data_IF_318285333883
#
_entry.id   IF_318285333883
#
_cell.length_a   1.000
_cell.length_b   1.000
_cell.length_c   1.000
_cell.angle_alpha   90.00
_cell.angle_beta   90.00
_cell.angle_gamma   90.00
#
_symmetry.space_group_name_H-M   'P 1'
#
loop_
_entity.id
_entity.type
_entity.pdbx_description
1 polymer ?
#
# COMPACT_ATOMS: atom_id res chain seq x y z
N UNK A 1 -3.16 2.87 15.97
CA UNK A 1 -4.37 2.92 14.82
C UNK A 1 -5.70 2.08 15.74
N UNK A 2 -5.14 1.62 16.83
CA UNK A 2 -6.59 1.11 17.57
C UNK A 2 -7.30 1.88 18.59
N UNK A 3 -7.13 3.35 18.38
CA UNK A 3 -7.79 4.58 19.08
C UNK A 3 -8.83 4.79 18.18
N UNK A 4 -9.55 4.58 17.30
CA UNK A 4 -10.08 5.31 16.17
C UNK A 4 -11.31 4.40 16.39
N UNK A 5 -12.53 4.98 17.04
CA UNK A 5 -13.37 3.89 17.60
C UNK A 5 -14.81 3.96 16.21
N UNK A 6 -14.27 4.58 15.26
CA UNK A 6 -15.22 4.47 13.94
C UNK A 6 -15.12 3.56 13.69
N UNK A 7 -14.41 2.56 13.56
CA UNK A 7 -13.92 1.44 12.59
C UNK A 7 -15.45 0.08 12.82
N UNK A 8 -15.60 0.37 14.32
CA UNK A 8 -16.54 -0.75 14.64
C UNK A 8 -18.05 -0.51 14.53
N UNK A 9 -18.26 0.52 13.76
CA UNK A 9 -19.78 1.14 13.41
C UNK A 9 -20.15 0.16 12.02
N UNK A 10 -21.57 -0.61 11.80
CA UNK A 10 -21.60 -1.21 10.74
C UNK A 10 -21.44 -0.71 9.62
N UNK A 11 -21.59 0.55 9.59
CA UNK A 11 -22.03 1.38 8.33
C UNK A 11 -20.39 2.20 7.55
N UNK A 12 -19.36 1.70 8.40
CA UNK A 12 -18.36 2.20 8.10
C UNK A 12 -16.97 1.24 7.42
N UNK A 13 -16.83 1.40 6.39
CA UNK A 13 -15.65 0.97 5.34
C UNK A 13 -14.50 1.11 5.24
N UNK A 14 -13.34 0.49 5.30
CA UNK A 14 -12.12 0.58 5.14
C UNK A 14 -11.59 0.24 3.59
N UNK A 15 -11.20 1.38 2.60
CA UNK A 15 -10.84 1.13 1.38
C UNK A 15 -9.09 1.54 1.51
N UNK A 16 -8.28 0.57 0.41
CA UNK A 16 -6.75 1.12 0.41
C UNK A 16 -6.67 0.37 -1.10
N UNK A 17 -5.79 1.29 -1.63
CA UNK A 17 -5.23 0.78 -2.63
C UNK A 17 -4.62 -0.91 -2.80
N UNK A 18 -4.75 -1.20 -4.02
CA UNK A 18 -3.95 -2.27 -4.54
C UNK A 18 -2.62 -2.42 -4.29
N UNK A 19 -2.20 -3.33 -3.91
CA UNK A 19 -0.70 -3.59 -3.41
C UNK A 19 0.00 -2.63 -2.29
N UNK A 20 -0.55 -1.56 -1.72
CA UNK A 20 -0.62 -0.94 -0.84
C UNK A 20 -0.56 -1.60 1.13
N UNK A 21 0.39 -2.07 1.28
CA UNK A 21 0.33 -2.81 2.84
C UNK A 21 -0.66 -3.94 2.69
N UNK A 22 -0.42 -5.08 1.99
CA UNK A 22 -1.58 -5.82 1.40
C UNK A 22 -1.49 -7.05 3.17
N UNK A 23 -0.67 -6.64 3.79
CA UNK A 23 -0.57 -7.84 5.31
C UNK A 23 -1.92 -6.73 6.38
N UNK A 24 -2.04 -5.46 5.97
CA UNK A 24 -2.76 -4.29 7.01
C UNK A 24 -4.22 -4.78 7.12
N UNK A 25 -4.20 -4.71 5.65
CA UNK A 25 -5.80 -5.14 4.84
C UNK A 25 -6.60 -6.53 5.12
N UNK A 26 -5.41 -7.59 5.30
CA UNK A 26 -5.42 -8.47 6.11
C UNK A 26 -6.08 -8.95 7.03
N UNK A 27 -5.26 -8.62 8.19
CA UNK A 27 -5.03 -7.96 9.20
C UNK A 27 -6.46 -7.75 10.06
N UNK A 28 -6.96 -6.36 9.23
CA UNK A 28 -7.97 -5.80 9.42
C UNK A 28 -9.73 -6.61 9.01
N UNK A 29 -9.27 -7.23 7.81
CA UNK A 29 -10.35 -8.69 7.31
C UNK A 29 -10.50 -9.27 8.33
N UNK A 30 -9.97 -10.02 8.63
CA UNK A 30 -9.63 -10.90 10.05
C UNK A 30 -10.05 -10.50 11.40
N UNK A 31 -9.83 -9.41 11.96
CA UNK A 31 -10.61 -8.57 12.70
C UNK A 31 -12.04 -8.36 12.82
N UNK A 32 -12.96 -8.67 11.47
CA UNK A 32 -14.38 -8.68 10.95
C UNK A 32 -14.70 -7.07 10.55
N UNK A 33 -13.79 -6.76 9.86
CA UNK A 33 -13.80 -5.51 9.54
C UNK A 33 -14.41 -5.39 8.46
N UNK A 34 -15.18 -4.36 7.91
CA UNK A 34 -15.67 -4.24 5.89
C UNK A 34 -14.25 -3.13 5.49
N UNK A 35 -13.84 -4.19 4.89
CA UNK A 35 -12.84 -3.82 3.93
C UNK A 35 -12.53 -4.01 2.48
N UNK A 36 -12.31 -3.10 1.53
CA UNK A 36 -12.48 -3.29 0.19
C UNK A 36 -10.82 -2.52 -0.59
N UNK A 37 -10.41 -3.41 -1.77
CA UNK A 37 -9.48 -3.14 -2.34
C UNK A 37 -10.03 -2.34 -3.52
N UNK A 38 -9.32 -0.78 -3.95
CA UNK A 38 -9.52 -0.14 -5.03
C UNK A 38 -8.64 -0.49 -5.70
N UNK A 39 -8.78 -1.24 -7.11
CA UNK A 39 -8.35 -2.33 -8.29
C UNK A 39 -8.33 -1.44 -9.47
N UNK A 40 -7.34 -0.16 -9.96
CA UNK A 40 -7.84 -0.17 -11.42
C UNK A 40 -7.30 -1.33 -12.37
N UNK A 41 -8.23 -1.12 -13.35
CA UNK A 41 -7.36 -2.15 -14.58
C UNK A 41 -7.81 -1.33 -15.87
N UNK A 42 -7.24 -1.84 -17.10
CA UNK A 42 -7.45 -1.26 -18.08
C UNK A 42 -6.11 -1.00 -18.81
N UNK A 43 -5.93 -0.46 -19.85
CA UNK A 43 -4.65 -0.49 -20.99
C UNK A 43 -4.10 0.57 -20.89
N UNK A 44 -4.70 1.68 -20.29
CA UNK A 44 -4.32 3.41 -19.97
C UNK A 44 -3.59 3.22 -18.46
N UNK A 45 -3.09 2.08 -17.96
CA UNK A 45 -2.35 1.49 -16.74
C UNK A 45 -1.24 3.21 -16.13
N UNK A 46 -0.51 3.56 -17.60
CA UNK A 46 0.80 4.38 -17.27
C UNK A 46 0.29 6.03 -16.72
N UNK A 47 -0.84 6.44 -17.76
CA UNK A 47 -1.64 7.53 -16.74
C UNK A 47 -1.48 7.57 -15.43
N UNK A 48 -2.64 6.46 -14.66
CA UNK A 48 -3.00 6.17 -13.70
C UNK A 48 -1.46 6.49 -12.80
N UNK A 49 -0.71 5.67 -12.72
CA UNK A 49 0.56 5.36 -12.44
C UNK A 49 1.30 6.96 -12.27
N UNK A 50 1.11 7.71 -13.33
CA UNK A 50 1.67 8.87 -12.94
C UNK A 50 0.64 9.91 -12.10
N UNK A 51 -0.39 9.38 -12.12
CA UNK A 51 -1.67 10.40 -10.84
C UNK A 51 -1.18 10.20 -9.56
N UNK A 52 -0.42 8.96 -9.62
CA UNK A 52 -0.22 8.16 -8.44
C UNK A 52 0.65 8.74 -7.74
N UNK A 53 2.23 8.59 -8.75
CA UNK A 53 2.98 9.37 -8.32
C UNK A 53 2.99 10.95 -8.00
N UNK A 54 2.69 11.52 -8.48
CA UNK A 54 2.10 13.41 -8.63
C UNK A 54 1.64 13.47 -7.03
N UNK A 55 0.27 12.61 -7.12
CA UNK A 55 0.14 12.80 -5.50
C UNK A 55 0.67 12.82 -4.31
N UNK A 56 1.89 12.30 -4.54
CA UNK A 56 2.85 11.90 -3.16
C UNK A 56 4.44 12.01 -3.45
N UNK A 57 4.81 12.46 -4.20
CA UNK A 57 6.17 12.50 -4.74
C UNK A 57 7.52 12.18 -4.41
N UNK A 58 7.22 12.57 -2.69
CA UNK A 58 8.20 11.93 -1.98
C UNK A 58 8.15 10.36 -1.60
N UNK A 59 7.15 9.54 -1.95
CA UNK A 59 7.53 8.28 -1.76
C UNK A 59 7.89 7.92 -3.04
N UNK A 60 8.18 8.44 -4.20
CA UNK A 60 9.20 8.38 -5.10
C UNK A 60 11.17 8.02 -4.30
N UNK A 61 11.51 8.89 -3.81
CA UNK A 61 12.56 8.95 -3.16
C UNK A 61 12.39 7.88 -2.14
N UNK A 62 11.90 7.77 -1.60
CA UNK A 62 11.87 6.58 -0.62
C UNK A 62 12.08 4.70 -1.42
N UNK A 63 11.02 4.82 -2.56
CA UNK A 63 11.36 3.51 -3.14
C UNK A 63 12.58 3.20 -3.81
N UNK A 64 13.25 4.55 -4.28
CA UNK A 64 14.44 4.66 -5.19
C UNK A 64 15.08 3.80 -4.00
N UNK A 65 14.91 4.38 -2.95
CA UNK A 65 16.52 4.07 -1.74
C UNK A 65 16.48 3.04 -1.14
N UNK A 66 15.06 2.24 -1.42
CA UNK A 66 14.85 1.07 -0.89
C UNK A 66 15.06 -0.57 -2.13
N UNK A 67 15.21 0.21 -2.94
CA UNK A 67 15.84 -0.81 -4.61
C UNK A 67 17.19 -0.68 -4.20
N UNK A 68 17.84 0.71 -3.78
CA UNK A 68 19.23 0.73 -3.90
C UNK A 68 19.62 0.10 -2.75
N UNK A 69 18.85 -0.27 -1.33
CA UNK A 69 19.49 -0.43 -0.46
C UNK A 69 19.35 -2.21 -0.19
N UNK A 70 18.56 -2.58 -0.79
CA UNK A 70 18.06 -3.87 -0.79
C UNK A 70 18.94 -4.31 -2.11
N UNK A 71 19.72 -3.66 -2.86
CA UNK A 71 20.87 -4.68 -3.63
C UNK A 71 22.16 -4.28 -2.73
N UNK A 72 22.06 -3.63 -2.09
CA UNK A 72 23.60 -3.53 -1.13
C UNK A 72 23.49 -4.73 -0.26
N UNK A 73 22.04 -4.93 0.15
CA UNK A 73 21.92 -6.51 1.39
C UNK A 73 22.25 -7.12 0.60
N UNK A 74 21.56 -7.73 -0.52
CA UNK A 74 21.91 -8.92 -1.12
C UNK A 74 23.59 -9.03 -1.66
N UNK A 75 24.31 -8.20 -1.52
CA UNK A 75 25.43 -8.01 -2.35
C UNK A 75 26.52 -8.53 -1.09
N UNK A 76 26.14 -8.46 0.42
CA UNK A 76 26.70 -9.30 1.47
C UNK A 76 26.32 -10.40 1.64
N UNK A 77 25.53 -10.84 1.15
CA UNK A 77 25.56 -12.08 1.63
C UNK A 77 26.28 -13.25 0.32
N UNK A 78 26.89 -13.09 -0.07
CA UNK A 78 28.21 -13.78 -0.60
C UNK A 78 29.43 -14.02 0.14
N UNK A 79 29.87 -14.34 1.20
CA UNK A 79 31.26 -15.26 1.82
C UNK A 79 30.36 -15.87 3.07
#
# INVERSE_FOLDING_TARGET
MEQRHYFHQSNVEIEMLYGIRPDLIRSLQRKGYNCKVYLPYGQEWYLYLCHRLAENPENLYLAVTDMLSTSLLDSNQGY
#
